data_IF_037570162161
#
_entry.id   IF_037570162161
#
_cell.length_a   1.000
_cell.length_b   1.000
_cell.length_c   1.000
_cell.angle_alpha   90.00
_cell.angle_beta   90.00
_cell.angle_gamma   90.00
#
_symmetry.space_group_name_H-M   'P 1'
#
loop_
_entity.id
_entity.type
_entity.pdbx_description
1 polymer ?
#
# COMPACT_ATOMS: atom_id res chain seq x y z
N UNK A 1 0.53 -13.59 -19.22
CA UNK A 1 0.88 -12.45 -17.96
C UNK A 1 2.51 -12.65 -17.35
N UNK A 2 3.39 -11.47 -17.55
CA UNK A 2 4.08 -11.42 -16.76
C UNK A 2 3.85 -10.40 -15.59
N UNK A 3 4.10 -11.44 -14.41
CA UNK A 3 3.78 -10.96 -13.44
C UNK A 3 4.77 -9.53 -12.96
N UNK A 4 4.32 -8.78 -12.76
CA UNK A 4 5.05 -7.10 -12.44
C UNK A 4 6.46 -7.38 -11.49
N UNK A 5 7.41 -7.39 -11.95
CA UNK A 5 8.42 -7.37 -11.05
C UNK A 5 9.06 -5.62 -11.12
N UNK A 6 8.85 -5.28 -10.30
CA UNK A 6 9.58 -3.71 -10.18
C UNK A 6 11.01 -4.28 -10.41
N UNK A 7 11.54 -2.43 -10.91
CA UNK A 7 12.74 -2.53 -11.62
C UNK A 7 13.33 -2.41 -10.26
N UNK A 8 14.86 -3.35 -10.28
CA UNK A 8 15.83 -3.23 -8.90
C UNK A 8 16.47 -1.68 -9.03
N UNK A 9 16.54 -1.41 -10.24
CA UNK A 9 17.07 0.22 -10.07
C UNK A 9 15.93 1.49 -9.56
N UNK A 10 14.98 1.39 -9.40
CA UNK A 10 13.79 1.67 -8.59
C UNK A 10 13.82 1.70 -7.34
N UNK A 11 13.52 3.12 -6.46
CA UNK A 11 14.18 3.18 -5.09
C UNK A 11 12.76 2.35 -4.32
N UNK A 12 13.00 1.16 -4.31
CA UNK A 12 11.88 0.32 -3.88
C UNK A 12 12.54 0.27 -2.23
N UNK A 13 11.58 0.18 -1.44
CA UNK A 13 11.54 0.62 0.14
C UNK A 13 11.93 1.70 0.93
N UNK A 14 11.81 2.78 -0.22
CA UNK A 14 12.47 4.17 0.74
C UNK A 14 10.63 4.36 1.58
N UNK A 15 9.67 4.24 1.38
CA UNK A 15 8.73 4.37 2.32
C UNK A 15 8.08 3.29 3.11
N UNK A 16 9.11 1.97 3.06
CA UNK A 16 8.90 0.75 4.01
C UNK A 16 10.08 0.76 5.16
N UNK A 17 11.27 1.97 4.73
CA UNK A 17 11.98 2.41 5.89
C UNK A 17 11.46 3.67 6.44
N UNK A 18 11.02 4.34 5.94
CA UNK A 18 10.45 5.64 6.47
C UNK A 18 9.25 5.37 7.56
N UNK A 19 8.46 3.97 7.52
CA UNK A 19 7.46 3.89 8.34
C UNK A 19 7.79 3.02 8.97
N UNK A 20 9.30 2.67 9.20
CA UNK A 20 9.17 1.81 10.53
C UNK A 20 9.03 0.11 9.77
N UNK A 21 8.68 0.19 9.03
CA UNK A 21 8.72 -1.13 8.57
C UNK A 21 9.76 -1.87 7.89
N UNK A 22 10.26 -2.99 8.32
CA UNK A 22 12.08 -3.80 8.18
C UNK A 22 12.10 -3.99 6.87
N UNK A 23 11.28 -4.40 5.92
CA UNK A 23 11.64 -4.95 4.53
C UNK A 23 10.84 -4.72 3.62
N UNK A 24 10.97 -4.30 2.27
CA UNK A 24 9.67 -4.21 1.49
C UNK A 24 9.22 -6.04 0.90
N UNK A 25 9.95 -6.88 1.30
CA UNK A 25 10.03 -8.62 0.44
C UNK A 25 10.82 -9.37 1.51
N UNK A 26 10.86 -10.62 1.42
CA UNK A 26 11.18 -11.62 2.19
C UNK A 26 10.75 -12.18 3.36
N UNK A 27 11.56 -12.84 4.31
CA UNK A 27 11.51 -13.74 5.12
C UNK A 27 11.01 -12.86 6.16
N UNK A 28 11.66 -11.92 6.20
CA UNK A 28 11.72 -10.90 7.35
C UNK A 28 10.54 -9.64 7.51
N UNK A 29 9.98 -9.83 6.29
CA UNK A 29 8.26 -9.48 6.17
C UNK A 29 7.48 -9.66 6.49
N UNK A 30 7.58 -11.39 6.24
CA UNK A 30 6.60 -12.38 6.30
C UNK A 30 6.54 -12.31 8.12
N UNK A 31 8.43 -12.67 8.28
CA UNK A 31 8.04 -13.16 9.64
C UNK A 31 7.61 -11.50 10.99
N UNK A 32 7.25 -10.47 10.40
CA UNK A 32 6.90 -9.22 11.12
C UNK A 32 5.46 -9.00 10.61
N UNK A 33 5.06 -9.83 9.77
CA UNK A 33 3.40 -9.77 9.57
C UNK A 33 2.97 -10.60 10.07
N UNK A 34 3.67 -11.84 10.81
CA UNK A 34 3.15 -13.29 11.43
C UNK A 34 2.98 -12.52 13.30
N UNK A 35 4.18 -11.66 13.54
CA UNK A 35 4.23 -11.24 14.38
C UNK A 35 3.08 -9.56 15.19
N UNK A 36 2.84 -9.39 13.69
CA UNK A 36 1.26 -8.03 13.48
C UNK A 36 2.50 -6.60 13.51
N UNK A 37 2.27 -6.06 12.67
CA UNK A 37 2.64 -4.97 12.84
C UNK A 37 2.16 -3.75 13.68
N UNK A 38 2.83 -3.06 14.66
CA UNK A 38 2.70 -1.89 15.50
C UNK A 38 1.81 -0.95 15.02
N UNK A 39 0.61 -0.83 15.59
CA UNK A 39 -0.64 0.29 15.21
C UNK A 39 0.15 1.84 14.46
N UNK A 40 1.16 1.96 14.75
CA UNK A 40 1.78 3.11 14.97
C UNK A 40 1.90 3.26 13.59
N UNK A 41 2.17 2.51 12.59
CA UNK A 41 2.57 2.51 11.25
C UNK A 41 1.35 2.72 10.21
N UNK A 42 0.28 2.99 11.27
CA UNK A 42 -0.77 3.95 10.47
C UNK A 42 -0.36 5.42 10.92
N UNK A 43 -0.11 5.87 11.80
CA UNK A 43 0.10 7.10 12.16
C UNK A 43 1.34 7.44 10.97
N UNK A 44 2.35 6.70 11.10
CA UNK A 44 3.54 7.09 9.92
C UNK A 44 3.22 7.01 8.50
N UNK A 45 2.82 6.06 8.18
CA UNK A 45 2.00 5.78 6.64
C UNK A 45 1.13 7.46 6.18
N UNK A 46 -0.12 8.32 7.28
CA UNK A 46 -0.84 9.07 7.54
C UNK A 46 0.60 10.53 7.17
N UNK A 47 1.14 10.37 8.07
CA UNK A 47 2.64 11.33 8.30
C UNK A 47 3.45 11.65 6.59
N UNK A 48 3.78 10.35 6.34
CA UNK A 48 4.25 10.15 5.45
C UNK A 48 3.81 10.35 3.54
N UNK A 49 2.33 10.15 4.29
CA UNK A 49 1.82 10.23 2.53
C UNK A 49 0.42 11.51 2.76
N UNK A 50 0.53 12.03 3.68
CA UNK A 50 -0.18 13.17 3.99
C UNK A 50 -1.67 12.95 3.91
N UNK A 51 -1.96 11.70 3.87
CA UNK A 51 -3.33 11.59 4.01
C UNK A 51 -3.99 11.10 5.27
N UNK A 52 -5.46 11.39 4.75
CA UNK A 52 -6.56 11.28 6.56
C UNK A 52 -6.23 9.45 6.83
N UNK A 53 -5.42 9.19 8.14
CA UNK A 53 -5.60 7.86 9.05
C UNK A 53 -7.29 7.30 8.12
N UNK A 54 -8.39 7.85 8.16
CA UNK A 54 -9.58 7.29 7.63
C UNK A 54 -9.84 6.88 6.63
N UNK A 55 -9.09 7.11 5.47
CA UNK A 55 -8.74 6.70 4.05
C UNK A 55 -8.20 5.32 4.28
N UNK A 56 -6.51 5.64 4.63
CA UNK A 56 -5.36 4.27 4.92
C UNK A 56 -6.19 2.82 5.59
N UNK A 57 -7.13 3.41 6.48
CA UNK A 57 -7.79 2.43 6.77
C UNK A 57 -8.98 1.85 6.17
N UNK A 58 -10.00 2.68 5.23
CA UNK A 58 -10.83 2.24 3.98
C UNK A 58 -9.94 1.51 3.39
N UNK A 59 -9.11 1.90 2.67
CA UNK A 59 -8.16 1.46 1.48
C UNK A 59 -7.99 0.20 1.82
N UNK A 60 -7.13 -0.12 3.05
CA UNK A 60 -7.09 -1.16 4.25
C UNK A 60 -7.88 -2.59 4.60
N UNK A 61 -9.09 -2.00 4.59
CA UNK A 61 -10.32 -2.68 5.07
C UNK A 61 -10.58 -2.91 6.53
N UNK A 62 -9.84 -1.95 6.87
CA UNK A 62 -9.48 -2.19 8.33
C UNK A 62 -10.60 -1.12 8.94
N UNK A 63 -11.29 -1.88 10.28
CA UNK A 63 -12.49 -0.98 10.36
C UNK A 63 -11.84 -0.14 11.58
N UNK A 64 -12.06 1.31 11.78
CA UNK A 64 -11.57 2.56 12.34
C UNK A 64 -11.40 2.02 14.35
N UNK A 65 -12.93 1.50 14.65
CA UNK A 65 -13.23 1.11 16.13
C UNK A 65 -11.75 -0.18 16.21
N UNK A 66 -11.27 -1.14 15.30
CA UNK A 66 -10.28 -2.27 15.40
C UNK A 66 -8.98 -1.23 15.64
N UNK A 67 -8.71 -0.04 15.39
CA UNK A 67 -7.44 0.96 15.63
C UNK A 67 -7.47 1.35 17.56
N UNK A 68 -8.42 1.90 17.69
CA UNK A 68 -8.76 2.56 18.74
C UNK A 68 -9.04 1.72 19.90
N UNK A 69 -9.76 0.36 19.72
CA UNK A 69 -9.94 -0.93 20.99
C UNK A 69 -8.00 -1.24 20.63
N UNK A 70 -6.93 -1.27 20.38
CA UNK A 70 -5.95 -1.52 20.12
C UNK A 70 -4.44 -0.78 20.59
N UNK A 71 -5.18 0.32 20.64
CA UNK A 71 -4.47 1.36 21.07
C UNK A 71 -4.50 1.42 22.54
N UNK A 72 -5.07 0.82 23.08
CA UNK A 72 -5.83 0.26 24.56
C UNK A 72 -5.20 -0.78 25.13
N UNK A 73 -4.66 -1.76 24.08
CA UNK A 73 -4.37 -3.09 24.40
C UNK A 73 -2.61 -3.32 23.98
N UNK A 74 -2.87 -4.33 22.97
CA UNK A 74 -1.56 -4.95 22.69
C UNK A 74 -0.61 -4.08 21.24
N UNK A 75 -1.52 -2.75 21.48
CA UNK A 75 -1.24 -2.11 20.10
C UNK A 75 -0.82 -2.60 18.60
N UNK A 76 -1.01 -3.67 18.59
CA UNK A 76 -0.55 -4.43 17.52
C UNK A 76 -1.87 -4.97 16.56
N UNK A 77 -1.47 -4.98 14.83
CA UNK A 77 -2.78 -5.80 14.35
C UNK A 77 -2.76 -7.34 14.01
N UNK A 78 -3.55 -7.64 13.48
CA UNK A 78 -3.37 -9.23 13.35
C UNK A 78 -2.66 -9.63 11.87
N UNK A 79 -2.33 -10.47 11.74
CA UNK A 79 -1.36 -11.12 10.53
C UNK A 79 -2.38 -10.19 9.44
N UNK A 80 -3.53 -11.10 9.43
CA UNK A 80 -4.42 -10.58 8.12
C UNK A 80 -4.40 -9.13 7.79
N UNK A 81 -4.51 -8.41 8.75
CA UNK A 81 -5.07 -6.88 8.63
C UNK A 81 -3.38 -6.49 8.48
N UNK A 82 -2.07 -7.30 9.06
CA UNK A 82 -0.92 -6.69 8.81
C UNK A 82 -0.26 -6.84 7.50
N UNK A 83 -1.05 -7.98 6.06
CA UNK A 83 -1.10 -8.02 5.40
C UNK A 83 -1.61 -7.22 4.38
N UNK A 84 -2.86 -7.06 4.88
CA UNK A 84 -3.78 -6.11 4.09
C UNK A 84 -2.60 -3.95 3.85
N UNK A 85 -1.90 -3.91 5.23
CA UNK A 85 -0.99 -2.91 5.50
C UNK A 85 -0.50 -3.26 4.39
N UNK A 86 0.26 -3.92 4.09
CA UNK A 86 1.74 -4.37 3.37
C UNK A 86 1.62 -4.20 2.37
N UNK A 87 0.31 -4.85 1.70
CA UNK A 87 -0.29 -5.07 0.04
C UNK A 87 -1.01 -3.14 0.09
N UNK A 88 -1.03 -2.27 0.78
CA UNK A 88 -1.59 -1.08 0.62
C UNK A 88 0.13 -0.55 0.82
N UNK A 89 0.79 -0.22 1.54
CA UNK A 89 2.36 0.20 1.04
C UNK A 89 2.83 -0.09 -0.26
N UNK A 90 2.71 -1.52 -0.51
CA UNK A 90 3.54 -1.66 -1.77
C UNK A 90 3.12 -1.07 -3.20
N UNK A 91 1.60 -1.07 -2.87
CA UNK A 91 1.01 -0.46 -4.18
C UNK A 91 1.02 0.88 -4.16
N UNK A 92 1.39 1.55 -2.71
CA UNK A 92 1.46 3.13 -2.48
C UNK A 92 3.08 3.44 -3.18
N UNK A 93 3.69 2.63 -2.71
CA UNK A 93 5.74 2.68 -3.16
C UNK A 93 5.59 2.57 -4.58
N UNK A 94 4.59 1.61 -5.43
CA UNK A 94 4.34 1.46 -6.99
C UNK A 94 4.25 2.56 -7.67
N UNK A 95 3.32 2.95 -7.13
CA UNK A 95 2.34 4.51 -7.71
C UNK A 95 3.34 5.77 -7.56
N UNK A 96 4.21 5.99 -6.56
CA UNK A 96 5.17 6.57 -6.09
C UNK A 96 6.00 7.01 -7.36
N UNK A 97 6.54 5.42 -7.56
CA UNK A 97 7.67 5.45 -8.77
C UNK A 97 6.82 5.07 -10.51
N UNK A 98 5.90 5.10 -10.30
CA UNK A 98 4.98 5.52 -11.44
C UNK A 98 5.06 7.02 -11.73
N UNK A 99 4.75 8.04 -10.81
CA UNK A 99 5.29 9.01 -10.84
C UNK A 99 6.58 9.95 -10.72
N UNK A 100 7.55 9.41 -10.86
CA UNK A 100 9.06 9.38 -10.57
C UNK A 100 8.89 9.86 -9.06
N UNK A 101 8.80 9.30 -8.25
CA UNK A 101 8.48 10.10 -6.92
C UNK A 101 8.01 11.12 -6.30
N UNK A 102 6.95 11.50 -7.36
CA UNK A 102 6.18 12.28 -7.02
C UNK A 102 4.62 12.08 -5.83
N UNK A 103 4.95 12.18 -5.01
CA UNK A 103 4.21 11.64 -4.14
C UNK A 103 2.45 12.22 -4.20
N UNK A 104 2.31 13.64 -4.38
CA UNK A 104 0.79 14.46 -4.67
C UNK A 104 0.06 13.68 -5.68
N UNK A 105 1.21 13.82 -6.64
CA UNK A 105 0.34 12.86 -8.22
C UNK A 105 0.08 11.24 -8.05
N UNK A 106 1.39 10.40 -7.14
CA UNK A 106 1.27 8.63 -6.78
C UNK A 106 -0.62 9.30 -5.85
N UNK A 107 -0.69 10.18 -4.65
CA UNK A 107 -2.04 10.12 -3.88
C UNK A 107 -3.63 10.36 -4.59
N UNK A 108 -3.01 11.05 -5.15
CA UNK A 108 -4.26 11.88 -6.40
C UNK A 108 -4.87 10.56 -7.18
N UNK A 109 -3.73 9.92 -7.86
CA UNK A 109 -4.02 8.72 -8.93
C UNK A 109 -4.56 7.64 -8.10
N UNK A 110 -3.87 7.58 -7.24
CA UNK A 110 -4.66 6.76 -6.05
C UNK A 110 -6.10 6.48 -6.07
N UNK A 111 -6.63 7.79 -5.79
CA UNK A 111 -7.73 8.35 -5.49
C UNK A 111 -9.00 8.02 -6.61
N UNK A 112 -8.09 8.46 -8.17
CA UNK A 112 -8.40 8.53 -9.21
C UNK A 112 -9.23 7.60 -10.10
N UNK A 113 -10.61 7.38 -10.12
CA UNK A 113 -11.14 6.44 -10.70
C UNK A 113 -10.80 6.09 -12.11
N UNK A 114 -9.80 5.12 -12.49
CA UNK A 114 -9.33 4.36 -14.31
C UNK A 114 -10.12 3.76 -14.91
N UNK A 115 -10.19 3.88 -15.98
CA UNK A 115 -10.38 3.43 -17.45
C UNK A 115 -9.81 2.06 -17.38
N UNK A 116 -8.90 1.45 -17.27
CA UNK A 116 -8.21 0.40 -17.06
C UNK A 116 -8.62 -0.30 -15.52
N UNK A 117 -9.07 0.29 -15.07
CA UNK A 117 -9.46 -0.67 -13.60
C UNK A 117 -11.09 -0.71 -13.84
N UNK A 118 -11.80 -0.36 -14.52
CA UNK A 118 -13.28 -0.54 -14.77
C UNK A 118 -13.82 0.58 -13.86
N UNK A 119 -13.52 1.96 -14.29
CA UNK A 119 -13.55 3.05 -13.80
C UNK A 119 -13.81 2.91 -12.28
N UNK A 120 -12.62 1.91 -11.46
CA UNK A 120 -12.47 2.32 -9.64
C UNK A 120 -11.27 2.80 -9.67
N UNK A 121 -11.24 3.50 -8.64
CA UNK A 121 -9.71 4.03 -8.00
C UNK A 121 -9.01 2.77 -7.34
N UNK A 122 -7.51 3.09 -7.65
CA UNK A 122 -6.99 1.88 -7.51
C UNK A 122 -7.40 1.51 -5.46
N UNK A 123 -7.05 2.73 -5.05
CA UNK A 123 -7.48 1.92 -3.48
C UNK A 123 -8.71 1.96 -3.25
N UNK A 124 -9.76 1.97 -3.13
CA UNK A 124 -10.89 0.50 -3.65
C UNK A 124 -11.11 -0.31 -4.33
N UNK A 125 -9.67 -1.20 -4.58
CA UNK A 125 -9.70 -2.42 -4.89
C UNK A 125 -8.58 -3.17 -4.04
N UNK A 126 -8.15 -2.00 -3.27
CA UNK A 126 -6.58 -2.92 -2.19
C UNK A 126 -7.53 -3.54 -1.08
N UNK A 127 -8.51 -3.66 -1.11
CA UNK A 127 -8.98 -4.58 0.29
C UNK A 127 -8.47 -5.86 -0.20
N UNK A 128 -8.79 -6.57 -1.69
CA UNK A 128 -8.34 -7.59 -1.95
C UNK A 128 -6.83 -7.43 -2.30
N UNK A 129 -6.45 -9.12 -2.29
CA UNK A 129 -5.34 -9.46 -2.76
C UNK A 129 -4.88 -9.58 -4.48
N UNK A 130 -6.13 -9.92 -5.03
CA UNK A 130 -6.61 -9.39 -6.61
C UNK A 130 -6.49 -8.21 -7.14
N UNK A 131 -7.29 -7.33 -6.40
CA UNK A 131 -7.72 -6.04 -6.56
C UNK A 131 -6.36 -5.11 -6.69
N UNK A 132 -5.04 -5.61 -5.52
CA UNK A 132 -3.69 -5.20 -5.77
C UNK A 132 -3.39 -5.37 -6.96
N UNK A 133 -3.29 -6.70 -7.57
CA UNK A 133 -2.78 -7.07 -8.29
C UNK A 133 -2.90 -6.79 -9.68
N UNK A 134 -4.26 -6.13 -9.86
CA UNK A 134 -4.75 -5.25 -11.16
C UNK A 134 -3.94 -4.17 -11.05
N UNK A 135 -3.83 -3.34 -10.02
CA UNK A 135 -3.29 -2.08 -9.72
C UNK A 135 -2.05 -2.19 -9.99
N UNK A 136 -1.09 -2.93 -10.30
CA UNK A 136 -0.04 -3.32 -10.03
C UNK A 136 0.08 -3.97 -11.83
N UNK A 137 -0.58 -4.32 -12.01
CA UNK A 137 -0.43 -4.85 -13.53
C UNK A 137 -0.82 -3.82 -14.63
N UNK A 138 -1.82 -2.74 -14.06
CA UNK A 138 -1.91 -1.59 -14.64
C UNK A 138 -0.56 -0.53 -14.53
N UNK A 139 0.09 -0.40 -13.31
CA UNK A 139 1.03 0.24 -13.44
C UNK A 139 2.23 -0.07 -14.22
N UNK A 140 3.07 -1.50 -14.08
CA UNK A 140 3.43 -2.08 -15.08
C UNK A 140 3.29 -1.46 -16.52
N UNK A 141 2.14 -1.74 -17.02
CA UNK A 141 1.34 -1.21 -18.72
C UNK A 141 1.82 0.26 -18.35
N UNK A 142 1.36 0.87 -17.45
CA UNK A 142 1.58 2.46 -17.81
C UNK A 142 3.23 2.74 -17.74
N UNK A 143 3.83 2.18 -16.98
CA UNK A 143 5.40 2.27 -17.22
C UNK A 143 6.04 1.85 -18.34
N UNK A 144 5.43 0.97 -19.43
CA UNK A 144 5.80 0.61 -21.09
C UNK A 144 5.22 1.69 -21.90
N UNK A 145 4.27 2.26 -21.36
CA UNK A 145 3.76 2.89 -22.38
C UNK A 145 2.09 2.56 -22.80
N UNK A 146 1.40 1.74 -22.05
CA UNK A 146 0.66 0.88 -22.79
C UNK A 146 -1.08 1.36 -21.78
N UNK A 147 -1.57 2.55 -22.68
CA UNK A 147 -2.86 2.95 -22.46
C UNK A 147 -3.70 2.21 -22.16
N UNK A 148 -4.40 2.34 -21.33
CA UNK A 148 -6.02 1.06 -21.45
C UNK A 148 -6.81 1.79 -20.43
#
# INVERSE_FOLDING_TARGET
MRAYRPNPATKMGTLWREIGLPASRGTILVDSIKMGFSVDVIDSIHLWASMPKAEILRATGIPSRSLTRRRTHDGRFTPEESERIARFVRVMDAAVDLFGGDKGKAITWMSTPIKGLGYRSPDSLLETETGALEVCDLIGRLEHGVFT
#
